data_IF_765754243472
#
_entry.id   IF_765754243472
#
_cell.length_a   1.000
_cell.length_b   1.000
_cell.length_c   1.000
_cell.angle_alpha   90.00
_cell.angle_beta   90.00
_cell.angle_gamma   90.00
#
_symmetry.space_group_name_H-M   'P 1'
#
loop_
_entity.id
_entity.type
_entity.pdbx_description
1 polymer ?
#
# COMPACT_ATOMS: atom_id res chain seq x y z
N UNK A 1 28.85 17.78 15.37
CA UNK A 1 27.37 17.07 15.00
C UNK A 1 28.20 15.81 13.91
N UNK A 2 27.51 14.58 14.17
CA UNK A 2 27.29 13.54 13.38
C UNK A 2 27.22 14.08 11.89
N UNK A 3 28.02 13.98 11.21
CA UNK A 3 27.02 13.92 9.81
C UNK A 3 26.48 13.17 8.65
N UNK A 4 25.00 12.87 9.17
CA UNK A 4 24.19 11.70 8.49
C UNK A 4 22.97 11.30 9.18
N UNK A 5 21.90 11.04 8.42
CA UNK A 5 20.93 10.32 8.64
C UNK A 5 20.92 9.25 9.95
N UNK A 6 20.56 8.39 10.63
CA UNK A 6 20.65 7.39 11.34
C UNK A 6 20.70 5.95 10.68
N UNK A 7 21.35 5.35 10.59
CA UNK A 7 21.99 4.04 9.85
C UNK A 7 20.41 2.91 10.54
N UNK A 8 19.51 2.94 9.39
CA UNK A 8 18.21 2.05 9.93
C UNK A 8 19.04 0.52 10.16
N UNK A 9 18.60 -0.17 11.65
CA UNK A 9 19.16 -1.27 12.07
C UNK A 9 19.06 -2.13 11.16
N UNK A 10 19.09 -3.41 11.16
CA UNK A 10 18.88 -4.68 10.19
C UNK A 10 17.40 -5.09 10.44
N UNK A 11 16.79 -5.25 11.62
CA UNK A 11 15.44 -5.20 11.73
C UNK A 11 14.54 -4.25 11.90
N UNK A 12 14.82 -3.17 11.04
CA UNK A 12 14.41 -1.67 10.56
C UNK A 12 14.18 -2.27 9.36
N UNK A 13 15.01 -2.49 8.56
CA UNK A 13 15.20 -2.78 6.90
C UNK A 13 14.20 -3.46 6.69
N UNK A 14 14.27 -4.81 7.53
CA UNK A 14 13.20 -5.86 6.91
C UNK A 14 11.63 -5.95 7.14
N UNK A 15 11.61 -4.87 8.48
CA UNK A 15 10.10 -3.94 9.00
C UNK A 15 10.00 -3.56 7.67
N UNK A 16 10.47 -2.03 7.29
CA UNK A 16 10.28 -1.45 6.66
C UNK A 16 9.84 -2.26 5.16
N UNK A 17 11.18 -2.90 4.68
CA UNK A 17 10.94 -3.92 3.31
C UNK A 17 9.28 -4.51 3.70
N UNK A 18 9.02 -5.47 4.68
CA UNK A 18 7.52 -6.02 5.08
C UNK A 18 6.28 -5.30 4.62
N UNK A 19 6.29 -3.49 5.22
CA UNK A 19 5.52 -2.88 5.14
C UNK A 19 5.42 -2.37 3.73
N UNK A 20 6.36 -1.74 3.15
CA UNK A 20 5.96 -1.96 1.88
C UNK A 20 5.70 -2.86 0.78
N UNK A 21 5.85 -3.88 0.93
CA UNK A 21 5.81 -4.96 -0.50
C UNK A 21 4.32 -6.04 0.11
N UNK A 22 4.18 -6.14 1.70
CA UNK A 22 2.85 -6.76 1.80
C UNK A 22 1.63 -5.43 2.21
N UNK A 23 2.07 -4.88 2.91
CA UNK A 23 0.84 -3.44 3.59
C UNK A 23 0.99 -2.42 2.37
N UNK A 24 2.02 -2.37 1.48
CA UNK A 24 1.00 -1.83 0.54
C UNK A 24 1.39 0.01 0.75
N UNK A 25 2.38 0.24 2.31
CA UNK A 25 2.40 1.67 2.86
C UNK A 25 3.80 2.44 1.96
N UNK A 26 3.40 3.76 2.16
CA UNK A 26 3.81 4.87 1.22
C UNK A 26 4.94 5.14 1.98
N UNK A 27 6.21 5.20 1.02
CA UNK A 27 7.72 5.24 1.08
C UNK A 27 7.75 6.76 2.08
N UNK A 28 7.07 7.61 1.38
CA UNK A 28 7.21 8.86 2.56
C UNK A 28 6.80 9.18 3.20
N UNK A 29 6.00 8.30 4.18
CA UNK A 29 5.50 8.30 5.04
C UNK A 29 6.51 7.44 6.49
N UNK A 30 6.77 6.27 5.57
CA UNK A 30 7.87 4.86 7.11
C UNK A 30 9.10 6.23 6.84
N UNK A 31 9.54 7.06 5.70
CA UNK A 31 10.67 7.84 6.03
C UNK A 31 10.83 8.86 6.71
N UNK A 32 9.08 9.62 7.18
CA UNK A 32 8.77 10.19 8.30
C UNK A 32 8.95 9.32 9.73
N UNK A 33 8.84 8.42 9.69
CA UNK A 33 8.16 7.63 10.83
C UNK A 33 9.82 7.12 10.99
N UNK A 34 10.73 6.70 10.33
CA UNK A 34 11.82 5.95 10.91
C UNK A 34 12.75 7.52 11.08
N UNK A 35 12.64 8.33 10.56
CA UNK A 35 13.68 9.74 10.18
C UNK A 35 14.66 9.29 9.38
N UNK A 36 14.01 8.76 8.01
CA UNK A 36 15.24 8.94 6.97
C UNK A 36 14.84 9.81 6.42
N UNK A 37 15.74 9.88 5.08
CA UNK A 37 15.11 10.12 3.33
C UNK A 37 14.53 9.69 2.71
N UNK A 38 13.46 9.80 1.84
CA UNK A 38 12.70 8.70 1.28
C UNK A 38 13.54 7.86 0.42
N UNK A 39 14.59 8.32 -0.53
CA UNK A 39 15.65 7.78 -0.90
C UNK A 39 16.73 6.77 -0.41
N UNK A 40 16.82 6.64 0.97
CA UNK A 40 17.14 5.47 1.77
C UNK A 40 16.89 4.49 1.61
N UNK A 41 15.19 4.20 2.18
CA UNK A 41 14.25 3.65 2.12
C UNK A 41 14.26 2.76 0.51
N UNK A 42 14.36 4.26 -1.00
CA UNK A 42 14.41 3.39 -2.13
C UNK A 42 15.56 2.45 -2.12
N UNK A 43 16.90 3.32 -1.95
CA UNK A 43 18.12 2.23 -1.89
C UNK A 43 17.98 0.87 -1.02
N UNK A 44 16.93 1.01 -0.52
CA UNK A 44 17.14 -0.48 0.18
C UNK A 44 16.29 -1.72 -0.42
N UNK A 45 14.94 -0.91 -0.91
CA UNK A 45 14.28 -1.42 -1.85
C UNK A 45 14.79 -2.49 -3.16
N UNK A 46 15.72 -1.67 -3.66
CA UNK A 46 16.06 -1.88 -4.86
C UNK A 46 17.59 -3.06 -4.10
N UNK A 47 18.34 -2.48 -3.53
CA UNK A 47 19.22 -3.34 -3.01
C UNK A 47 19.14 -4.95 -2.67
N UNK A 48 17.84 -5.29 -2.14
CA UNK A 48 16.86 -6.43 -2.09
C UNK A 48 16.71 -7.28 -3.06
N UNK A 49 16.73 -7.11 -4.41
CA UNK A 49 16.06 -7.77 -5.36
C UNK A 49 16.75 -6.82 -7.15
N UNK A 50 17.44 -8.52 -7.74
CA UNK A 50 17.66 -8.65 -8.75
C UNK A 50 16.47 -8.25 -9.76
N UNK A 51 15.56 -7.64 -9.28
CA UNK A 51 14.08 -7.57 -9.73
C UNK A 51 13.22 -6.16 -9.23
N UNK A 52 13.52 -5.11 -9.28
CA UNK A 52 12.96 -4.41 -7.99
C UNK A 52 11.95 -4.09 -8.82
N UNK A 53 11.51 -3.77 -9.79
CA UNK A 53 10.58 -3.27 -11.24
C UNK A 53 9.03 -3.82 -10.46
N UNK A 54 9.53 -5.56 -10.90
CA UNK A 54 8.10 -6.55 -10.33
C UNK A 54 7.76 -6.26 -9.66
N UNK A 55 8.22 -6.26 -8.30
CA UNK A 55 7.54 -5.60 -7.01
C UNK A 55 6.52 -4.22 -6.63
N UNK A 56 7.45 -3.18 -7.24
CA UNK A 56 6.63 -2.35 -7.52
C UNK A 56 5.13 -2.14 -8.01
N UNK A 57 5.31 -3.07 -9.47
CA UNK A 57 4.26 -3.40 -10.38
C UNK A 57 3.30 -4.14 -9.40
N UNK A 58 3.65 -4.98 -8.91
CA UNK A 58 2.82 -5.92 -8.19
C UNK A 58 2.06 -5.33 -6.74
N UNK A 59 2.97 -4.38 -6.35
CA UNK A 59 2.17 -3.58 -5.23
C UNK A 59 0.98 -2.15 -5.36
N UNK A 60 1.67 -1.83 -6.98
CA UNK A 60 0.46 -1.31 -7.53
C UNK A 60 -0.87 -1.84 -7.98
N UNK A 61 -0.57 -3.28 -8.37
CA UNK A 61 -1.76 -4.53 -9.22
C UNK A 61 -2.10 -4.49 -7.70
N UNK A 62 -1.92 -4.78 -6.53
CA UNK A 62 -2.35 -5.16 -5.09
C UNK A 62 -3.36 -3.61 -4.53
N UNK A 63 -3.18 -2.73 -4.89
CA UNK A 63 -3.77 -1.62 -4.77
C UNK A 63 -5.14 -1.21 -5.65
N UNK A 64 -5.03 -1.63 -7.08
CA UNK A 64 -5.67 -1.46 -7.87
C UNK A 64 -7.07 -2.09 -7.94
N UNK A 65 -6.46 -3.57 -7.75
CA UNK A 65 -7.87 -4.66 -7.29
C UNK A 65 -8.13 -4.19 -6.05
N UNK A 66 -7.95 -3.97 -4.84
CA UNK A 66 -8.50 -3.26 -3.83
C UNK A 66 -9.53 -2.32 -3.74
N UNK A 67 -9.15 -1.18 -5.15
CA UNK A 67 -9.93 0.04 -5.14
C UNK A 67 -11.37 -0.60 -6.06
N UNK A 68 -11.07 -1.44 -7.14
CA UNK A 68 -12.08 -2.57 -7.79
C UNK A 68 -13.30 -3.30 -6.43
N UNK A 69 -12.74 -3.72 -6.03
CA UNK A 69 -13.58 -4.67 -5.13
C UNK A 69 -14.11 -3.28 -4.23
N UNK A 70 -14.02 -2.41 -3.71
CA UNK A 70 -14.23 -1.58 -3.32
C UNK A 70 -15.52 -0.92 -3.96
N UNK A 71 -15.26 -0.55 -5.18
CA UNK A 71 -16.47 0.12 -5.89
C UNK A 71 -17.77 -0.66 -6.39
N UNK A 72 -17.42 -2.32 -6.88
CA UNK A 72 -17.92 -3.64 -6.96
C UNK A 72 -19.14 -3.78 -5.67
N UNK A 73 -18.25 -3.56 -4.76
CA UNK A 73 -19.01 -3.70 -3.22
C UNK A 73 -20.15 -2.69 -3.31
N UNK A 74 -20.03 -1.24 -3.38
CA UNK A 74 -20.65 -0.11 -3.65
C UNK A 74 -21.52 -0.38 -4.87
N UNK A 75 -21.51 -0.65 -5.62
CA UNK A 75 -22.12 -1.27 -6.46
C UNK A 75 -23.40 -2.15 -6.50
N UNK A 76 -22.98 -3.41 -5.98
CA UNK A 76 -24.05 -4.51 -5.44
C UNK A 76 -24.92 -4.29 -4.42
N UNK A 77 -24.06 -3.58 -3.37
CA UNK A 77 -24.91 -2.89 -2.17
C UNK A 77 -26.71 -1.77 -2.75
N UNK A 78 -26.02 -0.77 -3.88
CA UNK A 78 -27.12 0.28 -4.27
C UNK A 78 -27.77 -0.89 -4.92
N UNK A 79 -27.29 -2.04 -5.59
CA UNK A 79 -28.69 -2.04 -6.56
C UNK A 79 -29.10 -3.67 -5.53
N UNK A 80 -29.01 -4.02 -4.38
CA UNK A 80 -30.07 -4.80 -3.94
C UNK A 80 -30.72 -4.17 -3.09
N UNK A 81 -30.23 -2.54 -2.79
CA UNK A 81 -31.38 -1.42 -2.34
C UNK A 81 -31.97 -0.97 -3.06
N UNK A 82 -31.97 -0.84 -4.48
CA UNK A 82 -32.82 -0.59 -5.43
C UNK A 82 -33.92 -1.74 -5.48
N UNK A 83 -33.71 -2.91 -5.48
CA UNK A 83 -34.41 -4.06 -5.70
C UNK A 83 -35.25 -4.13 -4.81
N UNK A 84 -35.19 -3.98 -2.98
CA UNK A 84 -35.64 -3.62 -2.20
C UNK A 84 -36.65 -2.54 -1.72
N UNK A 85 -36.17 -1.67 -2.67
CA UNK A 85 -37.16 0.03 -3.01
C UNK A 85 -37.99 -0.72 -3.41
N UNK A 86 -38.09 -1.19 -4.44
CA UNK A 86 -39.35 -1.34 -5.46
C UNK A 86 -40.08 -2.30 -5.33
N UNK A 87 -39.54 -3.55 -4.36
CA UNK A 87 -40.58 -4.51 -3.68
C UNK A 87 -41.47 -3.73 -2.71
N UNK A 88 -40.93 -2.81 -2.09
CA UNK A 88 -41.76 -2.07 -0.91
C UNK A 88 -42.89 -1.16 -1.22
N UNK A 89 -42.71 -0.54 -2.73
CA UNK A 89 -43.49 0.11 -3.15
C UNK A 89 -44.65 -0.21 -4.04
N UNK A 90 -44.82 -1.79 -4.02
CA UNK A 90 -45.80 -2.46 -4.98
C UNK A 90 -46.90 -2.96 -4.23
N UNK A 91 -47.64 -2.76 -2.88
CA UNK A 91 -48.81 -3.14 -2.82
C UNK A 91 -49.97 -1.90 -3.53
#
# INVERSE_FOLDING_TARGET
MPKGYPSLTAEQKQLIISRVKEKGERVADLAKEYGVVPNTIYHLLSRQNQGAGALLELAKMKRENEALLKIIGQLVANEKLGKKIKHGYGN
#
